data_IF_557744605631
#
_entry.id   IF_557744605631
#
_cell.length_a   1.000
_cell.length_b   1.000
_cell.length_c   1.000
_cell.angle_alpha   90.00
_cell.angle_beta   90.00
_cell.angle_gamma   90.00
#
_symmetry.space_group_name_H-M   'P 1'
#
loop_
_entity.id
_entity.type
_entity.pdbx_description
1 polymer ?
#
# COMPACT_ATOMS: atom_id res chain seq x y z
N UNK A 1 12.60 -23.26 -6.91
CA UNK A 1 11.72 -21.97 -7.15
C UNK A 1 12.76 -20.98 -8.13
N UNK A 2 12.51 -21.30 -9.35
CA UNK A 2 13.20 -20.21 -10.74
C UNK A 2 12.54 -19.39 -10.75
N UNK A 3 13.23 -18.29 -10.72
CA UNK A 3 12.81 -16.73 -10.82
C UNK A 3 12.14 -16.77 -12.54
N UNK A 4 10.97 -16.45 -12.81
CA UNK A 4 10.15 -16.05 -13.91
C UNK A 4 8.91 -15.99 -14.09
N UNK A 5 8.45 -14.54 -13.83
CA UNK A 5 7.55 -14.02 -14.10
C UNK A 5 6.80 -12.76 -13.22
N UNK A 6 7.92 -12.21 -12.81
CA UNK A 6 7.55 -11.29 -11.58
C UNK A 6 7.22 -9.86 -12.00
N UNK A 7 7.27 -9.46 -13.04
CA UNK A 7 6.87 -7.98 -14.39
C UNK A 7 5.02 -8.35 -14.57
N UNK A 8 4.65 -8.69 -13.86
CA UNK A 8 3.16 -8.56 -14.34
C UNK A 8 2.72 -7.02 -13.97
N UNK A 9 2.05 -6.46 -15.23
CA UNK A 9 1.32 -5.27 -15.02
C UNK A 9 0.03 -5.46 -13.93
N UNK A 10 -0.61 -4.14 -13.48
CA UNK A 10 -1.51 -4.49 -12.93
C UNK A 10 -2.86 -5.33 -13.11
N UNK A 11 -2.83 -5.41 -14.33
CA UNK A 11 -4.63 -6.55 -14.72
C UNK A 11 -3.81 -7.43 -14.59
N UNK A 12 -2.78 -7.83 -15.21
CA UNK A 12 -2.08 -9.31 -15.45
C UNK A 12 -1.80 -9.70 -13.76
N UNK A 13 -1.76 -9.00 -12.78
CA UNK A 13 -1.22 -9.29 -11.39
C UNK A 13 -2.72 -9.50 -10.88
N UNK A 14 -3.65 -8.79 -11.00
CA UNK A 14 -5.07 -8.81 -10.68
C UNK A 14 -5.42 -10.10 -10.98
N UNK A 15 -5.45 -11.06 -12.06
CA UNK A 15 -6.28 -12.26 -12.74
C UNK A 15 -5.60 -13.24 -12.49
N UNK A 16 -3.68 -12.84 -11.82
CA UNK A 16 -3.05 -14.14 -11.61
C UNK A 16 -3.03 -14.41 -10.15
N UNK A 17 -3.27 -13.06 -9.51
CA UNK A 17 -3.51 -13.86 -7.93
C UNK A 17 -4.67 -14.22 -7.36
N UNK A 18 -6.11 -13.70 -8.54
CA UNK A 18 -7.40 -14.09 -8.59
C UNK A 18 -7.51 -15.84 -8.54
N UNK A 19 -6.34 -16.01 -9.72
CA UNK A 19 -6.66 -17.48 -10.37
C UNK A 19 -5.71 -18.90 -9.48
N UNK A 20 -4.46 -17.82 -8.73
CA UNK A 20 -4.52 -18.67 -7.60
C UNK A 20 -5.61 -18.77 -6.51
N UNK A 21 -5.66 -18.01 -5.82
CA UNK A 21 -6.65 -17.95 -5.23
C UNK A 21 -7.57 -18.55 -4.85
N UNK A 22 -8.78 -19.05 -6.45
CA UNK A 22 -9.58 -19.91 -6.49
C UNK A 22 -9.35 -21.34 -6.78
N UNK A 23 -8.04 -21.28 -6.70
CA UNK A 23 -7.65 -23.07 -6.99
C UNK A 23 -7.50 -24.00 -5.91
N UNK A 24 -8.32 -24.88 -6.17
CA UNK A 24 -8.22 -25.90 -4.97
C UNK A 24 -6.79 -26.35 -4.29
N UNK A 25 -5.89 -26.02 -5.18
CA UNK A 25 -4.23 -26.57 -4.45
C UNK A 25 -3.85 -25.36 -4.68
N UNK A 26 -4.53 -23.98 -3.54
CA UNK A 26 -4.02 -22.77 -3.26
C UNK A 26 -2.98 -23.06 -2.16
N UNK A 27 -1.51 -22.93 -1.79
CA UNK A 27 -0.73 -22.75 -1.06
C UNK A 27 -0.33 -21.52 -0.38
N UNK A 28 -0.85 -20.86 0.87
CA UNK A 28 -0.85 -19.60 1.20
C UNK A 28 0.45 -19.81 2.50
N UNK A 29 1.17 -18.56 2.60
CA UNK A 29 2.01 -18.60 3.58
C UNK A 29 1.90 -16.73 4.29
N UNK A 30 1.78 -17.26 5.50
CA UNK A 30 1.41 -15.89 6.18
C UNK A 30 3.19 -14.96 7.12
N UNK A 31 3.46 -14.12 6.56
CA UNK A 31 4.72 -13.34 7.50
C UNK A 31 3.96 -13.22 8.93
N UNK A 32 5.17 -13.16 10.24
CA UNK A 32 3.99 -12.93 11.69
C UNK A 32 3.60 -11.68 11.48
N UNK A 33 4.50 -10.46 10.61
CA UNK A 33 3.53 -9.16 10.79
C UNK A 33 2.69 -9.33 10.41
N UNK A 34 2.48 -9.89 9.18
CA UNK A 34 0.33 -10.02 8.74
C UNK A 34 -0.51 -10.61 9.77
N UNK A 35 0.00 -11.08 10.25
CA UNK A 35 -0.63 -11.91 11.24
C UNK A 35 -1.00 -11.37 12.43
N UNK A 36 -0.27 -10.33 12.96
CA UNK A 36 -0.34 -9.05 13.95
C UNK A 36 -1.32 -8.25 13.60
N UNK A 37 -0.67 -7.84 11.80
CA UNK A 37 -1.76 -6.64 11.46
C UNK A 37 -3.36 -6.53 11.63
N UNK A 38 -3.34 -8.19 10.78
CA UNK A 38 -5.59 -8.89 10.95
C UNK A 38 -5.80 -8.59 12.45
N UNK A 39 -4.84 -9.34 13.61
CA UNK A 39 -5.21 -8.96 14.76
C UNK A 39 -5.67 -8.14 15.02
N UNK A 40 -5.30 -6.41 15.12
CA UNK A 40 -5.05 -5.12 15.72
C UNK A 40 -6.51 -4.87 14.70
N UNK A 41 -6.72 -5.52 13.73
CA UNK A 41 -7.82 -4.81 12.86
C UNK A 41 -9.63 -5.46 12.98
N UNK A 42 -8.83 -6.64 13.87
CA UNK A 42 -10.33 -7.33 13.81
C UNK A 42 -10.68 -8.36 12.41
N UNK A 43 -9.54 -8.61 11.39
CA UNK A 43 -9.40 -8.89 10.20
C UNK A 43 -9.43 -10.57 10.82
N UNK A 44 -10.06 -11.56 9.82
CA UNK A 44 -9.96 -12.90 9.94
C UNK A 44 -8.92 -13.80 8.27
N UNK A 45 -8.70 -15.09 8.32
CA UNK A 45 -8.61 -15.05 7.26
C UNK A 45 -9.17 -15.20 6.00
N UNK A 46 -10.53 -15.46 6.32
CA UNK A 46 -11.45 -15.28 5.15
C UNK A 46 -11.23 -14.10 4.66
N UNK A 47 -11.39 -12.92 5.33
CA UNK A 47 -11.27 -12.11 5.01
C UNK A 47 -9.92 -11.62 3.97
N UNK A 48 -9.10 -11.86 4.35
CA UNK A 48 -7.80 -12.02 3.70
C UNK A 48 -8.08 -12.91 2.16
N UNK A 49 -8.81 -13.72 2.06
CA UNK A 49 -9.08 -14.70 1.08
C UNK A 49 -9.92 -13.93 0.32
N UNK A 50 -10.99 -13.32 0.81
CA UNK A 50 -12.05 -12.82 -0.06
C UNK A 50 -11.34 -11.81 -0.89
N UNK A 51 -10.20 -10.61 -0.57
CA UNK A 51 -9.44 -9.93 -1.13
C UNK A 51 -8.84 -10.61 -2.24
N UNK A 52 -8.62 -11.96 -2.12
CA UNK A 52 -7.23 -12.19 -2.98
C UNK A 52 -8.11 -12.50 -4.15
N UNK A 53 -9.27 -12.89 -4.01
CA UNK A 53 -10.34 -13.85 -5.02
C UNK A 53 -11.22 -12.60 -5.42
N UNK A 54 -11.42 -11.36 -4.78
CA UNK A 54 -12.35 -10.46 -5.35
C UNK A 54 -11.67 -9.34 -5.29
N UNK A 55 -10.37 -8.92 -5.05
CA UNK A 55 -10.04 -7.23 -4.69
C UNK A 55 -9.11 -7.22 -6.36
N UNK A 56 -8.41 -6.09 -6.31
CA UNK A 56 -8.22 -5.44 -7.70
C UNK A 56 -6.97 -4.72 -6.97
N UNK A 57 -5.65 -5.18 -8.45
CA UNK A 57 -4.50 -4.56 -7.92
C UNK A 57 -4.15 -3.09 -8.47
N UNK A 58 -4.01 -2.18 -7.83
CA UNK A 58 -3.97 -0.79 -7.76
C UNK A 58 -2.89 0.18 -7.45
N UNK A 59 -1.86 -0.44 -6.74
CA UNK A 59 -0.80 0.05 -7.02
C UNK A 59 0.56 -0.37 -7.88
N UNK A 60 1.39 0.39 -8.46
CA UNK A 60 2.43 -0.59 -9.18
C UNK A 60 3.31 -1.61 -8.44
N UNK A 61 3.77 -2.46 -8.96
CA UNK A 61 4.20 -3.41 -8.19
C UNK A 61 5.65 -3.37 -8.05
N UNK A 62 6.07 -3.30 -6.40
CA UNK A 62 7.11 -3.47 -5.70
C UNK A 62 8.24 -4.44 -6.05
N UNK A 63 9.47 -4.43 -6.35
CA UNK A 63 10.56 -5.46 -5.99
C UNK A 63 10.32 -5.90 -4.59
N UNK A 64 10.55 -7.39 -4.59
CA UNK A 64 10.47 -8.15 -3.68
C UNK A 64 11.77 -7.97 -3.27
N UNK A 65 12.60 -8.67 -1.62
CA UNK A 65 13.75 -8.98 -1.04
C UNK A 65 14.22 -9.63 -1.68
N UNK A 66 13.49 -10.77 -2.76
CA UNK A 66 13.93 -12.14 -3.07
C UNK A 66 14.33 -11.62 -4.81
N UNK A 67 15.32 -11.51 -5.26
CA UNK A 67 15.26 -11.25 -6.82
C UNK A 67 14.33 -12.29 -7.43
N UNK A 68 13.78 -11.88 -8.84
CA UNK A 68 12.59 -12.40 -9.77
C UNK A 68 11.15 -12.36 -8.72
N UNK A 69 11.13 -11.41 -8.18
CA UNK A 69 9.72 -11.71 -7.11
C UNK A 69 9.32 -10.12 -7.54
N UNK A 70 8.13 -9.69 -7.55
CA UNK A 70 7.36 -8.46 -7.09
C UNK A 70 6.43 -9.29 -5.81
N UNK A 71 6.00 -7.27 -5.38
CA UNK A 71 5.10 -7.33 -4.39
C UNK A 71 3.95 -6.92 -4.79
N UNK A 72 2.43 -7.07 -4.74
CA UNK A 72 1.85 -6.18 -5.50
C UNK A 72 0.31 -6.47 -4.26
N UNK A 73 -0.11 -4.67 -4.68
CA UNK A 73 -1.31 -4.56 -3.12
C UNK A 73 -2.30 -4.91 -4.01
N UNK A 74 -3.46 -5.77 -3.02
CA UNK A 74 -4.70 -6.08 -3.77
C UNK A 74 -5.25 -5.56 -2.68
N UNK A 75 -6.46 -5.00 -3.28
CA UNK A 75 -7.68 -4.10 -2.47
C UNK A 75 -9.04 -4.32 -2.67
N UNK A 76 -10.17 -4.53 -1.74
CA UNK A 76 -11.32 -4.85 -2.07
C UNK A 76 -11.86 -4.45 -0.37
N UNK A 77 -12.99 -4.21 -0.58
CA UNK A 77 -14.04 -4.52 0.78
C UNK A 77 -14.15 -5.73 1.05
N UNK A 78 -14.11 -6.37 2.32
CA UNK A 78 -14.53 -7.95 2.46
C UNK A 78 -15.51 -8.20 3.46
N UNK A 79 -16.41 -8.57 4.09
CA UNK A 79 -17.59 -9.09 4.73
C UNK A 79 -17.21 -8.07 6.31
N UNK A 80 -16.06 -8.31 6.80
CA UNK A 80 -15.91 -7.85 8.09
C UNK A 80 -15.07 -6.54 8.31
N UNK A 81 -15.02 -5.78 6.86
CA UNK A 81 -14.17 -4.75 6.59
C UNK A 81 -15.22 -2.90 7.33
N UNK A 82 -16.39 -3.14 7.74
CA UNK A 82 -16.88 -2.13 7.92
C UNK A 82 -17.04 -1.26 7.05
N UNK A 83 -17.27 -1.54 5.56
CA UNK A 83 -16.95 -0.31 5.01
C UNK A 83 -15.46 0.08 4.04
N UNK A 84 -14.74 0.18 5.06
CA UNK A 84 -13.42 0.48 4.85
C UNK A 84 -12.51 -0.86 3.84
N UNK A 85 -12.05 -0.40 3.12
CA UNK A 85 -11.11 -1.25 2.12
C UNK A 85 -9.91 -1.77 2.62
N UNK A 86 -9.50 -3.17 2.59
CA UNK A 86 -8.49 -3.97 3.32
C UNK A 86 -7.50 -3.30 1.77
N UNK A 87 -6.12 -3.51 2.22
CA UNK A 87 -5.44 -3.54 0.80
C UNK A 87 -4.53 -5.01 1.43
N UNK A 88 -4.01 -5.80 0.82
CA UNK A 88 -3.30 -6.93 1.12
C UNK A 88 -2.03 -6.93 0.20
N UNK A 89 -0.65 -6.93 1.24
CA UNK A 89 0.42 -6.60 0.48
C UNK A 89 0.94 -8.76 -0.26
N UNK A 90 1.04 -9.04 -1.32
CA UNK A 90 1.27 -10.26 -1.33
C UNK A 90 2.65 -10.21 -2.33
N UNK A 91 3.07 -11.68 -2.31
CA UNK A 91 3.42 -12.08 -3.76
C UNK A 91 3.07 -13.48 -3.72
N UNK A 92 2.99 -13.45 -5.64
CA UNK A 92 2.47 -14.66 -6.31
C UNK A 92 3.41 -15.34 -6.40
N UNK A 93 3.29 -16.68 -6.54
CA UNK A 93 3.83 -17.63 -7.59
C UNK A 93 3.00 -18.82 -8.22
N UNK A 94 2.85 -18.17 -9.57
CA UNK A 94 1.84 -18.91 -10.13
C UNK A 94 2.35 -20.16 -10.52
N UNK A 95 3.43 -20.77 -10.59
CA UNK A 95 3.96 -22.34 -10.88
C UNK A 95 3.76 -22.94 -10.14
N UNK A 96 4.04 -22.73 -8.22
CA UNK A 96 3.75 -23.18 -7.27
C UNK A 96 2.08 -23.27 -6.93
N UNK A 97 1.53 -22.32 -7.69
CA UNK A 97 -0.10 -21.85 -6.97
C UNK A 97 0.17 -21.14 -5.61
N UNK A 98 1.01 -20.66 -5.22
CA UNK A 98 1.17 -19.87 -4.03
C UNK A 98 1.41 -18.70 -3.73
N UNK A 99 0.56 -18.37 -2.53
CA UNK A 99 0.86 -16.99 -2.44
C UNK A 99 1.56 -16.99 -1.06
N UNK A 100 2.30 -15.59 -1.00
CA UNK A 100 2.77 -15.02 0.64
C UNK A 100 2.70 -13.71 0.91
N UNK A 101 1.51 -13.85 1.98
CA UNK A 101 1.13 -12.68 2.12
C UNK A 101 2.00 -11.89 3.26
N UNK A 102 2.64 -10.64 3.41
CA UNK A 102 3.30 -9.91 3.66
C UNK A 102 2.67 -8.34 4.92
N UNK A 103 1.89 -8.04 4.42
CA UNK A 103 1.27 -7.48 5.23
C UNK A 103 0.07 -7.21 5.00
N UNK A 104 -1.15 -6.73 5.76
CA UNK A 104 -2.81 -6.27 6.12
C UNK A 104 -3.09 -4.82 6.37
N UNK A 105 -3.59 -3.95 5.85
CA UNK A 105 -3.46 -2.43 6.04
C UNK A 105 -4.80 -1.92 5.80
N UNK A 106 -5.52 -0.85 6.44
CA UNK A 106 -6.50 -0.24 5.69
C UNK A 106 -6.01 0.42 4.46
N UNK A 107 -6.38 0.74 3.21
CA UNK A 107 -6.42 1.37 2.77
C UNK A 107 -5.88 3.08 2.82
N UNK A 108 -6.81 3.43 3.62
CA UNK A 108 -6.71 4.81 3.97
C UNK A 108 -5.49 5.22 5.31
N UNK A 109 -5.28 4.22 5.42
CA UNK A 109 -3.81 3.97 6.34
C UNK A 109 -2.53 4.22 5.64
N UNK A 110 -1.68 5.26 6.42
CA UNK A 110 -0.81 5.61 5.59
C UNK A 110 0.16 4.07 5.86
N UNK A 111 0.81 3.91 5.27
CA UNK A 111 1.15 2.34 5.15
C UNK A 111 3.05 3.18 6.00
N UNK A 112 3.12 2.61 7.49
CA UNK A 112 4.61 2.43 7.90
C UNK A 112 5.38 1.09 7.87
N UNK A 113 6.16 1.05 6.94
CA UNK A 113 7.36 0.36 6.91
C UNK A 113 7.96 0.89 8.12
N UNK A 114 8.51 -0.73 8.44
CA UNK A 114 9.42 -0.73 10.09
C UNK A 114 10.37 0.78 9.61
N UNK A 115 10.43 1.63 10.39
CA UNK A 115 10.98 2.60 9.98
C UNK A 115 10.82 4.06 9.20
N UNK A 116 10.23 4.09 8.60
CA UNK A 116 9.75 5.54 7.86
C UNK A 116 8.97 5.65 7.37
N UNK A 117 8.29 6.91 7.84
CA UNK A 117 6.94 7.30 6.96
C UNK A 117 7.43 8.30 6.07
N UNK A 118 6.45 7.15 4.85
CA UNK A 118 5.83 7.71 3.20
C UNK A 118 4.69 8.53 4.07
N UNK A 119 4.65 9.53 4.12
CA UNK A 119 3.58 10.61 4.28
C UNK A 119 3.75 12.12 4.40
N UNK A 120 4.36 12.75 3.83
CA UNK A 120 4.27 14.41 3.77
C UNK A 120 4.20 15.09 2.09
N UNK A 121 3.10 15.27 2.35
CA UNK A 121 2.62 16.01 0.82
C UNK A 121 1.60 16.97 1.30
N UNK A 122 1.51 17.25 2.77
CA UNK A 122 0.28 18.42 3.15
C UNK A 122 0.28 19.86 1.82
N UNK A 123 -0.48 19.55 0.82
CA UNK A 123 -0.68 20.87 -0.12
C UNK A 123 -2.26 21.16 0.32
N UNK A 124 -2.24 21.84 1.35
CA UNK A 124 -3.63 22.43 1.56
C UNK A 124 -3.38 23.67 1.15
N UNK A 125 -3.65 24.40 -0.02
CA UNK A 125 -3.96 25.77 -0.60
C UNK A 125 -4.73 26.41 0.48
N UNK A 126 -4.86 27.49 1.10
CA UNK A 126 -5.57 28.65 1.51
C UNK A 126 -4.93 29.99 2.67
N UNK A 127 -4.80 31.08 1.42
CA UNK A 127 -5.14 32.30 2.09
C UNK A 127 -4.18 33.19 2.97
N UNK A 128 -3.47 34.53 2.15
CA UNK A 128 -3.51 35.44 2.58
C UNK A 128 -3.62 36.06 3.93
N UNK A 129 -2.15 36.34 4.23
CA UNK A 129 -1.87 37.53 5.29
C UNK A 129 -0.71 38.54 4.69
N UNK A 130 -1.26 39.27 4.28
CA UNK A 130 -0.62 40.51 3.61
C UNK A 130 0.46 41.68 4.79
N UNK A 131 1.54 41.28 5.07
CA UNK A 131 2.11 42.45 6.11
C UNK A 131 2.22 43.48 5.96
N UNK A 132 1.60 44.35 6.94
CA UNK A 132 1.76 46.09 6.94
C UNK A 132 2.83 46.22 7.47
N UNK A 133 3.86 46.48 6.80
CA UNK A 133 4.99 47.75 7.32
C UNK A 133 5.77 48.22 6.60
N UNK A 134 5.11 49.10 5.63
CA UNK A 134 5.43 50.28 4.96
C UNK A 134 4.77 51.88 5.76
N UNK A 135 5.44 52.33 6.49
CA UNK A 135 5.00 54.06 6.67
C UNK A 135 6.07 54.41 7.94
N UNK A 136 6.45 54.83 8.28
CA UNK A 136 7.44 56.34 6.96
C UNK A 136 8.19 57.17 8.24
N UNK A 137 9.23 57.54 7.76
CA UNK A 137 9.45 59.45 7.50
C UNK A 137 11.60 59.42 7.30
N UNK A 138 11.15 60.13 6.34
CA UNK A 138 12.33 61.21 5.76
C UNK A 138 13.02 61.72 7.00
N UNK A 139 14.52 61.93 6.97
CA UNK A 139 15.43 63.06 6.56
C UNK A 139 16.62 62.82 6.66
N UNK A 140 17.48 63.36 6.09
CA UNK A 140 18.62 64.36 6.55
C UNK A 140 20.08 63.54 6.73
N UNK A 141 20.85 63.33 6.37
CA UNK A 141 22.05 64.15 5.76
C UNK A 141 23.57 64.38 6.09
N UNK A 142 24.51 64.76 5.27
CA UNK A 142 25.75 64.99 5.25
C UNK A 142 26.93 64.12 5.75
N UNK A 143 27.95 64.37 4.69
CA UNK A 143 29.54 64.15 4.39
C UNK A 143 29.92 63.18 6.11
N UNK A 144 31.18 62.80 5.64
CA UNK A 144 32.67 63.20 5.33
C UNK A 144 33.40 61.96 4.65
#
# INVERSE_FOLDING_TARGET
MTASDSNWTKAKATDGIREIARSARLTISYKRHAINQMAERDLIISDVLYVLKNGFVHIEPEPSTRSGYNKYGMECTCPNSGSRAVRVIVIPDRKACFLKIITVMWVDEVATRAGNIIGESDEHPSLHRKRPSERLHRRAGLRH
#
